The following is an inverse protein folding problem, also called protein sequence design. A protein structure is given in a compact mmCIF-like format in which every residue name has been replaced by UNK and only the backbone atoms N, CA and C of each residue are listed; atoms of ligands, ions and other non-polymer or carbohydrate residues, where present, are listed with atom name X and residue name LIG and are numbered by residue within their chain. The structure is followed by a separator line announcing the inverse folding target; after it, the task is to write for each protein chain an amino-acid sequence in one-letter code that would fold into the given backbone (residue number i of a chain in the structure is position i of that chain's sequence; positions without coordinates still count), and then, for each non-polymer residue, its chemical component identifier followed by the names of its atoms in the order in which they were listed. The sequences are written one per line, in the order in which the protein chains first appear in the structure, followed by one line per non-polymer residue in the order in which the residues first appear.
data_IF_789082146761
#
_entry.id   IF_789082146761
#
_cell.length_a   1.000
_cell.length_b   1.000
_cell.length_c   1.000
_cell.angle_alpha   90.00
_cell.angle_beta   90.00
_cell.angle_gamma   90.00
#
_symmetry.space_group_name_H-M   'P 1'
#
loop_
_entity.id
_entity.type
_entity.pdbx_description
1 polymer ?
#
# COMPACT_ATOMS: atom_id res chain seq x y z
N UNK A 1 30.49 -45.01 -39.57
CA UNK A 1 30.15 -43.74 -40.10
C UNK A 1 28.87 -43.37 -40.49
N UNK A 2 28.35 -42.85 -39.75
CA UNK A 2 26.79 -42.16 -39.43
C UNK A 2 26.41 -41.66 -38.23
N UNK A 3 26.58 -39.97 -37.95
CA UNK A 3 26.57 -39.25 -36.83
C UNK A 3 24.54 -38.76 -37.77
N UNK A 4 23.77 -39.33 -36.62
CA UNK A 4 22.16 -38.52 -37.26
C UNK A 4 22.53 -37.34 -37.27
N UNK A 5 22.05 -36.54 -38.32
CA UNK A 5 21.99 -35.05 -38.63
C UNK A 5 20.87 -34.88 -37.89
N UNK A 6 21.22 -33.62 -36.85
CA UNK A 6 20.63 -32.49 -35.73
C UNK A 6 19.62 -32.05 -36.71
N UNK A 7 18.41 -32.36 -36.63
CA UNK A 7 17.12 -31.39 -37.09
C UNK A 7 16.78 -30.06 -36.35
N UNK A 8 17.67 -29.42 -37.05
CA UNK A 8 16.86 -27.85 -36.43
C UNK A 8 15.69 -27.95 -36.72
N UNK A 9 14.91 -27.36 -35.50
CA UNK A 9 13.82 -27.28 -35.35
C UNK A 9 13.57 -25.80 -35.84
N UNK A 10 13.15 -25.49 -37.26
CA UNK A 10 13.65 -24.28 -37.87
C UNK A 10 11.47 -24.01 -37.71
N UNK A 11 11.78 -23.02 -36.70
CA UNK A 11 10.26 -22.55 -36.34
C UNK A 11 9.77 -21.95 -37.33
N UNK A 12 8.58 -21.90 -37.27
CA UNK A 12 8.25 -21.46 -38.47
C UNK A 12 7.81 -19.40 -38.10
N UNK A 13 7.81 -18.23 -38.59
CA UNK A 13 8.09 -17.12 -37.88
C UNK A 13 6.68 -16.68 -37.28
N UNK A 14 5.92 -17.43 -37.58
CA UNK A 14 4.67 -16.87 -37.09
C UNK A 14 4.48 -18.03 -35.74
N UNK A 15 5.07 -18.93 -35.70
CA UNK A 15 4.80 -19.53 -34.46
C UNK A 15 5.90 -18.52 -33.17
N UNK A 16 7.06 -18.37 -33.45
CA UNK A 16 7.91 -17.71 -33.11
C UNK A 16 6.81 -16.06 -32.36
N UNK A 17 6.59 -15.15 -33.66
CA UNK A 17 5.81 -14.43 -33.35
C UNK A 17 4.76 -14.47 -32.34
N UNK A 18 3.41 -15.66 -32.50
CA UNK A 18 2.81 -15.96 -31.45
C UNK A 18 3.35 -16.67 -29.84
N UNK A 19 4.53 -16.66 -29.79
CA UNK A 19 5.27 -16.97 -28.56
C UNK A 19 5.53 -15.98 -27.70
N UNK A 20 6.38 -14.98 -28.43
CA UNK A 20 6.50 -13.67 -28.37
C UNK A 20 5.13 -12.69 -27.75
N UNK A 21 4.06 -13.01 -28.76
CA UNK A 21 2.76 -11.87 -28.07
C UNK A 21 2.14 -13.10 -26.86
N UNK A 22 2.40 -14.05 -26.73
CA UNK A 22 2.03 -14.49 -25.46
C UNK A 22 2.97 -14.26 -24.41
N UNK A 23 4.15 -14.46 -24.49
CA UNK A 23 5.36 -13.78 -23.31
C UNK A 23 4.91 -12.74 -23.06
N UNK A 24 5.20 -11.80 -23.73
CA UNK A 24 3.97 -10.09 -23.90
C UNK A 24 3.20 -9.86 -22.44
N UNK A 25 1.70 -10.90 -23.12
CA UNK A 25 0.44 -10.50 -22.56
C UNK A 25 0.96 -11.14 -20.87
N UNK A 26 1.60 -12.06 -21.07
CA UNK A 26 1.90 -12.83 -19.49
C UNK A 26 2.53 -11.95 -19.02
N UNK A 27 3.73 -10.78 -19.29
CA UNK A 27 4.52 -10.17 -18.53
C UNK A 27 3.58 -9.25 -17.98
N UNK A 28 2.62 -8.51 -18.78
CA UNK A 28 1.71 -7.07 -18.98
C UNK A 28 0.80 -8.12 -17.38
N UNK A 29 0.36 -8.91 -17.62
CA UNK A 29 -0.31 -9.42 -16.69
C UNK A 29 0.25 -9.55 -15.08
N UNK A 30 1.14 -10.27 -15.30
CA UNK A 30 1.91 -10.18 -13.82
C UNK A 30 2.53 -9.08 -13.67
N UNK A 31 3.08 -8.00 -14.30
CA UNK A 31 3.09 -6.39 -13.99
C UNK A 31 2.14 -6.00 -13.13
N UNK A 32 0.76 -5.92 -13.81
CA UNK A 32 -0.76 -5.68 -13.37
C UNK A 32 -0.99 -5.89 -11.96
N UNK A 33 -0.64 -7.56 -12.11
CA UNK A 33 -0.90 -8.27 -10.81
C UNK A 33 0.06 -7.48 -9.37
N UNK A 34 1.37 -7.20 -9.45
CA UNK A 34 2.22 -7.27 -8.51
C UNK A 34 1.79 -5.13 -8.38
N UNK A 35 1.27 -4.43 -9.40
CA UNK A 35 1.10 -3.23 -8.89
C UNK A 35 -0.07 -3.11 -7.72
N UNK A 36 -1.08 -3.95 -8.19
CA UNK A 36 -2.31 -3.92 -7.76
C UNK A 36 -1.89 -4.33 -6.06
N UNK A 37 -1.15 -5.19 -5.98
CA UNK A 37 -0.34 -5.82 -4.56
C UNK A 37 0.12 -4.89 -4.13
N UNK A 38 1.70 -4.23 -4.71
CA UNK A 38 1.62 -2.45 -4.08
C UNK A 38 1.03 -1.96 -3.76
N UNK A 39 0.09 -1.20 -4.30
CA UNK A 39 -0.88 0.08 -4.00
C UNK A 39 -1.19 -0.57 -2.48
N UNK A 40 -1.62 -2.20 -2.53
CA UNK A 40 -2.83 -2.60 -1.34
C UNK A 40 -1.95 -2.27 -0.19
N UNK A 41 -0.27 -2.57 -0.47
CA UNK A 41 0.91 -2.73 0.96
C UNK A 41 0.60 -1.30 0.82
N UNK A 42 0.90 -0.06 -0.13
CA UNK A 42 1.24 1.43 0.31
C UNK A 42 -0.01 1.65 0.98
N UNK A 43 -1.53 1.37 0.84
CA UNK A 43 -2.44 1.95 1.70
C UNK A 43 -2.49 1.48 2.74
N UNK A 44 -2.26 0.10 3.38
CA UNK A 44 -1.94 -0.55 4.16
C UNK A 44 -1.15 0.26 5.45
N UNK A 45 0.11 0.34 4.91
CA UNK A 45 1.29 1.33 5.82
C UNK A 45 0.94 2.82 5.88
N UNK A 46 0.30 3.21 4.95
CA UNK A 46 -0.15 4.48 5.11
C UNK A 46 -1.57 5.06 6.39
N UNK A 47 -2.30 4.00 6.16
CA UNK A 47 -3.25 3.88 7.25
C UNK A 47 -2.37 3.98 9.12
N UNK A 48 -1.49 2.67 9.28
CA UNK A 48 -0.66 2.18 9.87
C UNK A 48 -0.05 3.54 10.52
N UNK A 49 1.12 4.32 9.81
CA UNK A 49 0.94 5.64 9.56
C UNK A 49 0.46 6.88 10.24
N UNK A 50 -0.81 6.60 10.02
CA UNK A 50 -1.75 7.74 10.29
C UNK A 50 -2.42 6.92 11.90
N UNK A 51 -2.29 5.77 11.95
CA UNK A 51 -2.91 5.42 12.91
C UNK A 51 -1.90 5.62 14.75
N UNK A 52 -0.40 5.66 13.72
CA UNK A 52 0.50 5.73 14.99
C UNK A 52 0.89 7.61 15.02
N UNK A 53 0.67 8.33 14.32
CA UNK A 53 0.68 9.63 14.22
C UNK A 53 -0.91 10.37 15.42
N UNK A 54 -2.32 9.68 15.00
CA UNK A 54 -2.69 10.32 15.92
C UNK A 54 -2.65 9.73 17.25
N UNK A 55 -2.05 8.36 17.37
CA UNK A 55 -1.92 8.13 19.22
C UNK A 55 -0.75 8.89 19.55
N UNK A 56 0.25 9.33 18.90
CA UNK A 56 1.51 10.49 19.61
C UNK A 56 0.73 11.47 19.63
N UNK A 57 0.03 11.75 18.78
CA UNK A 57 -0.63 13.25 19.20
C UNK A 57 -1.90 13.45 20.19
N UNK A 58 -2.61 12.50 20.17
CA UNK A 58 -3.28 12.34 21.63
C UNK A 58 -2.82 11.94 23.04
N UNK A 59 -1.49 11.32 22.86
CA UNK A 59 -0.54 11.14 23.87
C UNK A 59 -0.09 12.50 24.64
N UNK A 60 0.41 13.01 23.42
CA UNK A 60 1.02 14.60 23.85
C UNK A 60 -0.62 15.49 24.60
N UNK A 61 -1.76 15.44 23.70
CA UNK A 61 -2.51 16.09 24.48
C UNK A 61 -3.09 16.06 25.80
N UNK A 62 -2.56 14.14 26.32
CA UNK A 62 -2.94 13.63 27.54
C UNK A 62 -1.80 13.90 28.01
N UNK A 63 -0.79 14.74 27.58
CA UNK A 63 0.63 15.03 28.72
C UNK A 63 1.65 13.96 28.73
N UNK A 64 0.97 12.44 28.14
CA UNK A 64 1.71 11.26 28.33
C UNK A 64 2.78 11.26 27.53
N UNK A 65 4.02 11.51 28.26
CA UNK A 65 5.30 11.24 27.55
C UNK A 65 5.54 10.26 26.22
N UNK A 66 5.66 10.80 25.25
CA UNK A 66 5.84 9.95 23.87
C UNK A 66 7.52 10.22 23.04
N UNK A 67 7.59 9.26 22.82
CA UNK A 67 9.30 9.49 21.59
C UNK A 67 9.58 10.88 21.02
N UNK A 68 8.63 11.46 20.29
CA UNK A 68 8.58 12.48 19.78
C UNK A 68 7.68 13.76 20.21
N UNK A 69 7.84 14.34 21.42
CA UNK A 69 7.05 15.31 21.82
C UNK A 69 6.75 16.65 21.08
N UNK A 70 7.90 17.39 20.51
CA UNK A 70 7.88 18.38 20.26
C UNK A 70 7.20 18.06 18.49
N UNK A 71 7.39 16.68 17.81
CA UNK A 71 6.93 17.07 16.58
C UNK A 71 5.56 16.72 16.58
N UNK A 72 4.99 15.72 17.91
CA UNK A 72 3.28 14.89 17.57
C UNK A 72 2.75 16.38 18.59
N UNK A 73 3.37 17.80 18.63
CA UNK A 73 2.44 19.53 18.64
C UNK A 73 2.18 19.63 17.51
N UNK A 74 3.17 19.86 16.24
CA UNK A 74 2.87 20.11 15.25
C UNK A 74 2.05 19.06 14.17
N UNK A 75 1.87 18.10 14.70
CA UNK A 75 1.29 17.32 14.19
C UNK A 75 -0.62 17.05 14.35
N UNK A 76 -1.15 17.71 15.56
CA UNK A 76 -1.94 17.95 15.85
C UNK A 76 -2.71 18.56 15.09
N UNK A 77 -2.47 19.86 14.50
CA UNK A 77 -3.83 20.20 13.66
C UNK A 77 -4.15 19.14 12.57
N UNK A 78 -3.26 18.63 11.71
CA UNK A 78 -2.95 17.85 10.33
C UNK A 78 -4.07 16.64 11.09
N UNK A 79 -3.84 15.60 11.82
CA UNK A 79 -4.57 14.26 13.24
C UNK A 79 -5.74 15.34 13.39
N UNK A 80 -6.28 16.16 13.60
CA UNK A 80 -7.46 16.91 13.99
C UNK A 80 -8.48 16.93 12.52
N UNK A 81 -7.87 17.43 11.44
CA UNK A 81 -8.83 17.14 10.07
C UNK A 81 -9.15 15.47 9.92
N UNK A 82 -8.29 14.74 10.01
CA UNK A 82 -8.28 13.36 9.71
C UNK A 82 -8.87 12.55 10.52
N UNK A 83 -9.24 13.16 11.91
CA UNK A 83 -9.78 12.36 13.01
C UNK A 83 -11.14 11.82 12.76
N UNK A 84 -12.00 12.06 12.04
CA UNK A 84 -13.23 11.89 11.89
C UNK A 84 -13.52 10.35 11.05
N UNK A 85 -12.58 10.24 10.35
CA UNK A 85 -12.34 9.01 9.14
C UNK A 85 -11.52 7.95 10.30
N UNK A 86 -10.86 8.45 11.02
CA UNK A 86 -9.60 7.55 11.76
C UNK A 86 -10.56 6.89 13.07
N UNK A 87 -11.28 7.54 13.82
CA UNK A 87 -12.38 6.95 14.67
C UNK A 87 -13.43 5.99 14.24
N UNK A 88 -13.99 6.85 12.84
CA UNK A 88 -14.41 5.39 12.72
C UNK A 88 -13.90 4.27 12.20
N UNK A 89 -12.97 4.40 11.89
CA UNK A 89 -11.83 3.42 11.39
C UNK A 89 -11.55 1.97 12.77
N UNK A 90 -11.73 2.77 13.27
CA UNK A 90 -10.99 2.31 15.23
C UNK A 90 -12.29 1.52 15.56
N UNK A 91 -13.38 1.92 15.19
CA UNK A 91 -14.90 1.17 15.51
C UNK A 91 -15.49 2.00 16.78
N UNK A 92 -15.17 3.61 16.79
CA UNK A 92 -15.95 4.27 17.84
C UNK A 92 -16.66 4.70 17.62
N UNK A 93 -18.16 5.17 18.22
CA UNK A 93 -19.16 5.59 18.07
C UNK A 93 -19.22 6.97 18.13
N UNK A 94 -18.12 7.32 18.70
CA UNK A 94 -17.86 8.84 19.13
C UNK A 94 -16.63 9.28 19.69
N UNK A 95 -16.63 11.10 18.82
CA UNK A 95 -14.97 11.52 19.19
C UNK A 95 -14.57 10.69 20.50
N UNK A 96 -13.50 10.41 20.61
CA UNK A 96 -13.02 10.14 22.28
C UNK A 96 -12.67 11.43 22.77
N UNK A 97 -12.60 12.59 21.78
CA UNK A 97 -11.90 13.67 22.39
C UNK A 97 -12.77 14.70 23.25
N UNK A 98 -12.65 14.81 24.17
CA UNK A 98 -13.70 15.96 24.99
C UNK A 98 -13.93 17.47 24.09
N UNK A 99 -14.87 17.53 24.06
CA UNK A 99 -14.44 19.47 23.57
C UNK A 99 -14.99 19.20 21.79
N UNK A 100 -14.64 18.32 21.04
CA UNK A 100 -14.67 17.56 19.74
C UNK A 100 -15.83 16.40 19.42
N UNK A 101 -16.85 17.64 19.22
CA UNK A 101 -18.50 16.37 18.88
C UNK A 101 -17.93 16.37 17.44
N UNK A 102 -17.44 14.82 16.76
CA UNK A 102 -17.46 14.35 15.65
C UNK A 102 -19.00 13.51 15.65
N UNK A 103 -19.33 13.17 14.78
CA UNK A 103 -20.68 12.77 14.10
C UNK A 103 -22.00 13.93 15.37
#
# INVERSE_FOLDING_TARGET
MKADGGQRLALPHSALRALITRAGQLREGWEAMLRVNQQRDLAQLAREEEDIFMMLSFAEMMGIPNPAPAVSLEMLPLMLERMHDWHLRQGLEHSPLEGIKCC
#
